data_IF_192415263499
#
_entry.id   IF_192415263499
#
_cell.length_a   1.000
_cell.length_b   1.000
_cell.length_c   1.000
_cell.angle_alpha   90.00
_cell.angle_beta   90.00
_cell.angle_gamma   90.00
#
_symmetry.space_group_name_H-M   'P 1'
#
loop_
_entity.id
_entity.type
_entity.pdbx_description
1 polymer ?
#
# COMPACT_ATOMS: atom_id res chain seq x y z
N UNK A 1 10.63 -22.64 6.75
CA UNK A 1 10.48 -21.69 7.49
C UNK A 1 10.66 -20.24 6.78
N UNK A 2 11.40 -20.00 5.61
CA UNK A 2 11.60 -19.03 4.35
C UNK A 2 9.70 -18.90 4.05
N UNK A 3 9.22 -19.47 3.66
CA UNK A 3 7.75 -19.11 3.13
C UNK A 3 6.86 -19.16 3.99
N UNK A 4 7.32 -19.69 5.46
CA UNK A 4 6.19 -19.05 6.27
C UNK A 4 6.45 -17.74 7.04
N UNK A 5 7.55 -17.52 6.88
CA UNK A 5 8.45 -15.53 7.20
C UNK A 5 7.64 -15.15 6.36
N UNK A 6 7.87 -14.92 5.11
CA UNK A 6 7.21 -14.20 3.88
C UNK A 6 5.58 -13.90 3.78
N UNK A 7 5.05 -14.93 3.78
CA UNK A 7 3.67 -15.09 3.98
C UNK A 7 3.22 -14.19 5.39
N UNK A 8 3.61 -14.37 6.49
CA UNK A 8 3.43 -13.41 7.56
C UNK A 8 3.92 -12.23 7.04
N UNK A 9 5.00 -11.39 6.62
CA UNK A 9 5.25 -10.25 6.46
C UNK A 9 4.62 -9.63 5.57
N UNK A 10 3.64 -10.51 4.05
CA UNK A 10 3.12 -9.70 3.51
C UNK A 10 1.71 -9.70 4.32
N UNK A 11 1.04 -10.88 5.07
CA UNK A 11 -0.07 -10.36 6.08
C UNK A 11 0.18 -8.94 6.84
N UNK A 12 0.96 -9.03 7.25
CA UNK A 12 1.74 -7.87 8.21
C UNK A 12 1.48 -6.42 7.40
N UNK A 13 2.15 -6.00 6.08
CA UNK A 13 2.24 -5.73 5.27
C UNK A 13 0.54 -4.73 5.11
N UNK A 14 0.24 -5.71 4.91
CA UNK A 14 -1.80 -5.78 4.37
C UNK A 14 -2.14 -4.98 5.69
N UNK A 15 -1.86 -5.88 6.79
CA UNK A 15 -2.72 -5.37 7.73
C UNK A 15 -2.35 -4.04 7.90
N UNK A 16 -1.09 -3.42 7.77
CA UNK A 16 -0.66 -2.31 8.65
C UNK A 16 -1.01 -1.11 7.51
N UNK A 17 -1.36 -1.39 6.34
CA UNK A 17 -2.15 -0.60 5.12
C UNK A 17 -3.72 -0.30 5.51
N UNK A 18 -4.26 -1.30 6.21
CA UNK A 18 -5.96 -1.68 6.21
C UNK A 18 -5.63 -0.53 7.82
N UNK A 19 -4.84 -0.79 8.69
CA UNK A 19 -5.33 0.27 9.68
C UNK A 19 -4.53 1.40 9.74
N UNK A 20 -3.82 2.14 8.87
CA UNK A 20 -3.75 3.59 8.46
C UNK A 20 -4.68 3.74 7.48
N UNK A 21 -5.33 3.38 6.90
CA UNK A 21 -6.83 3.21 5.77
C UNK A 21 -6.16 4.30 4.29
N UNK A 22 -4.99 3.51 4.36
CA UNK A 22 -4.44 4.21 3.02
C UNK A 22 -5.19 3.59 1.96
N UNK A 23 -5.78 2.56 1.74
CA UNK A 23 -6.80 1.91 0.57
C UNK A 23 -7.99 2.91 0.15
N UNK A 24 -8.41 3.68 1.00
CA UNK A 24 -9.15 4.43 0.69
C UNK A 24 -9.11 5.77 0.22
N UNK A 25 -8.21 5.98 0.02
CA UNK A 25 -7.04 7.01 -0.64
C UNK A 25 -6.61 6.80 -2.22
N UNK A 26 -7.17 5.95 -2.63
CA UNK A 26 -6.47 4.89 -3.90
C UNK A 26 -7.30 5.24 -4.69
N UNK A 27 -8.51 6.09 -4.84
CA UNK A 27 -9.33 5.84 -5.77
C UNK A 27 -8.98 6.31 -6.89
N UNK A 28 -9.07 7.28 -8.14
CA UNK A 28 -8.15 7.51 -9.33
C UNK A 28 -7.12 7.13 -9.53
N UNK A 29 -6.40 7.02 -8.76
CA UNK A 29 -4.81 6.86 -8.56
C UNK A 29 -4.65 8.22 -8.11
N UNK A 30 -3.60 8.08 -6.72
CA UNK A 30 -3.14 8.81 -5.67
C UNK A 30 -1.62 8.75 -5.88
N UNK A 31 -1.02 10.19 -5.99
CA UNK A 31 0.39 10.60 -5.42
C UNK A 31 1.05 9.87 -3.95
N UNK A 32 1.77 9.25 -3.45
CA UNK A 32 2.47 8.96 -2.09
C UNK A 32 2.10 10.49 -1.20
N UNK A 33 2.26 11.94 -1.84
CA UNK A 33 2.44 12.69 -0.89
C UNK A 33 0.51 13.13 -0.46
N UNK A 34 -0.38 13.01 -1.58
CA UNK A 34 -1.35 12.74 -1.82
C UNK A 34 -2.15 11.86 -0.28
N UNK A 35 -1.76 10.48 -0.62
CA UNK A 35 -2.14 9.87 0.65
C UNK A 35 -1.64 10.01 1.45
N UNK A 36 -0.12 10.13 1.76
CA UNK A 36 0.20 10.14 3.39
C UNK A 36 -0.04 11.49 3.91
N UNK A 37 -0.52 12.59 3.25
CA UNK A 37 -1.59 13.92 3.67
C UNK A 37 -2.67 13.33 4.48
N UNK A 38 -3.65 12.80 3.29
CA UNK A 38 -5.15 12.75 3.56
C UNK A 38 -4.96 11.42 5.03
N UNK A 39 -3.87 10.55 4.83
CA UNK A 39 -3.84 9.53 6.31
C UNK A 39 -3.32 9.90 7.34
N UNK A 40 -2.73 11.57 7.49
CA UNK A 40 -2.00 11.70 8.69
C UNK A 40 -0.47 10.69 8.79
N UNK A 41 0.33 10.40 7.86
CA UNK A 41 1.57 9.25 7.90
C UNK A 41 2.51 10.08 7.61
N UNK A 42 3.72 9.49 7.97
CA UNK A 42 5.23 10.25 6.96
C UNK A 42 5.28 9.77 5.73
N UNK A 43 5.06 10.49 4.27
CA UNK A 43 5.30 10.31 3.04
C UNK A 43 6.27 8.89 2.53
N UNK A 44 7.56 9.08 3.55
CA UNK A 44 8.51 8.11 3.14
C UNK A 44 8.36 6.22 3.65
N UNK A 45 7.71 6.60 5.21
CA UNK A 45 7.03 5.60 5.51
C UNK A 45 5.80 4.50 4.77
N UNK A 46 5.28 5.79 4.14
CA UNK A 46 3.73 5.39 3.24
C UNK A 46 4.17 4.72 1.98
N UNK A 47 5.44 5.61 1.03
CA UNK A 47 5.86 5.17 -0.13
C UNK A 47 6.38 3.57 -0.17
N UNK A 48 6.60 3.54 1.08
CA UNK A 48 7.46 2.06 1.40
C UNK A 48 6.62 0.96 1.41
N UNK A 49 5.47 1.29 2.23
CA UNK A 49 4.50 0.52 2.45
C UNK A 49 3.46 -0.10 0.95
N UNK A 50 3.35 1.05 0.20
CA UNK A 50 2.73 1.34 -1.09
C UNK A 50 3.77 0.52 -2.17
N UNK A 51 4.59 0.69 -1.78
CA UNK A 51 5.83 -0.15 -3.16
C UNK A 51 5.44 -1.42 -2.87
N UNK A 52 5.67 -1.82 -1.46
CA UNK A 52 5.59 -3.27 -0.98
C UNK A 52 3.95 -3.84 -1.09
N UNK A 53 3.28 -2.95 -0.98
CA UNK A 53 2.13 -3.61 -1.99
C UNK A 53 1.79 -3.97 -3.59
N UNK A 54 2.69 -3.00 -4.19
CA UNK A 54 2.55 -3.22 -5.36
C UNK A 54 3.61 -4.16 -5.50
N UNK A 55 4.74 -4.66 -4.71
CA UNK A 55 5.50 -5.71 -4.68
C UNK A 55 4.25 -7.17 -4.84
N UNK A 56 3.84 -6.98 -4.21
CA UNK A 56 2.78 -8.19 -3.34
C UNK A 56 1.51 -8.06 -4.47
N UNK A 57 1.00 -7.44 -5.79
CA UNK A 57 0.22 -7.49 -6.71
C UNK A 57 -1.17 -6.95 -6.12
N UNK A 58 -0.96 -6.59 -4.87
CA UNK A 58 -2.19 -5.85 -4.51
C UNK A 58 -2.73 -4.82 -4.55
N UNK A 59 -1.99 -3.83 -5.38
CA UNK A 59 -2.04 -1.90 -5.70
C UNK A 59 -1.52 -2.40 -7.01
N UNK A 60 -1.59 -1.17 -7.92
CA UNK A 60 -0.46 -0.84 -9.01
C UNK A 60 -0.17 -0.23 -8.81
N UNK A 61 1.13 0.87 -9.59
CA UNK A 61 1.45 1.63 -9.74
C UNK A 61 1.70 2.16 -11.35
N UNK A 62 1.41 3.33 -11.87
CA UNK A 62 1.73 3.99 -12.56
C UNK A 62 2.17 5.44 -12.76
N UNK A 63 3.17 5.74 -13.68
CA UNK A 63 3.86 6.88 -13.27
C UNK A 63 4.28 6.90 -11.78
N UNK A 64 4.05 8.31 -11.02
CA UNK A 64 3.77 8.50 -9.95
C UNK A 64 2.63 7.83 -8.92
N UNK A 65 1.53 7.36 -9.59
CA UNK A 65 0.24 7.06 -8.95
C UNK A 65 0.07 5.72 -8.64
N UNK A 66 -0.64 5.45 -7.41
CA UNK A 66 -1.37 4.26 -7.34
C UNK A 66 -2.84 4.25 -7.37
N UNK A 67 -3.02 3.28 -7.30
CA UNK A 67 -4.73 2.32 -7.88
C UNK A 67 -4.71 0.97 -7.07
N UNK A 68 -5.85 0.68 -7.17
CA UNK A 68 -6.88 -0.31 -6.47
C UNK A 68 -6.42 -1.66 -7.84
N UNK A 69 -6.50 -2.66 -7.17
CA UNK A 69 -6.37 -3.99 -8.17
C UNK A 69 -7.57 -5.18 -7.79
N UNK A 70 -7.70 -5.52 -8.46
CA UNK A 70 -9.05 -6.50 -7.82
C UNK A 70 -8.85 -7.10 -6.04
N UNK A 71 -7.65 -7.58 -6.15
CA UNK A 71 -7.48 -7.91 -4.53
C UNK A 71 -7.76 -6.57 -3.43
N UNK A 72 -8.29 -5.57 -4.05
CA UNK A 72 -7.88 -4.55 -2.93
C UNK A 72 -8.77 -3.70 -2.90
N UNK A 73 -9.99 -4.24 -3.62
CA UNK A 73 -11.34 -3.25 -4.00
C UNK A 73 -12.04 -4.37 -2.98
#
# INVERSE_FOLDING_TARGET
IEKLSAGYRAAKIFHTALQANLFEYLNEGASVETIAKSASTDPRVTAHILNSLVALDIIRKKGDRFYHTEASR
#
